data_IF_230187709979
#
_entry.id   IF_230187709979
#
_cell.length_a   1.000
_cell.length_b   1.000
_cell.length_c   1.000
_cell.angle_alpha   90.00
_cell.angle_beta   90.00
_cell.angle_gamma   90.00
#
_symmetry.space_group_name_H-M   'P 1'
#
loop_
_entity.id
_entity.type
_entity.pdbx_description
1 polymer ?
#
# COMPACT_ATOMS: atom_id res chain seq x y z
N UNK A 1 11.51 20.49 -17.37
CA UNK A 1 10.75 20.36 -15.80
C UNK A 1 12.22 20.86 -14.70
N UNK A 2 12.88 20.81 -14.85
CA UNK A 2 14.13 21.94 -13.72
C UNK A 2 13.40 23.62 -12.94
N UNK A 3 12.80 23.67 -13.79
CA UNK A 3 12.32 24.87 -12.80
C UNK A 3 11.26 25.27 -12.21
N UNK A 4 10.32 23.95 -11.51
CA UNK A 4 9.66 24.15 -10.99
C UNK A 4 10.09 23.14 -9.95
N UNK A 5 9.78 23.69 -8.51
CA UNK A 5 9.81 23.56 -7.34
C UNK A 5 8.30 22.36 -6.98
N UNK A 6 8.32 21.04 -6.54
CA UNK A 6 7.04 20.23 -6.51
C UNK A 6 7.07 19.69 -4.73
N UNK A 7 6.73 20.14 -4.22
CA UNK A 7 6.62 19.85 -2.67
C UNK A 7 6.41 18.76 -2.15
N UNK A 8 6.49 17.69 -1.90
CA UNK A 8 5.83 16.82 -1.51
C UNK A 8 4.54 16.92 -0.58
N UNK A 9 4.88 17.60 0.06
CA UNK A 9 3.87 18.05 1.27
C UNK A 9 2.19 18.77 0.15
N UNK A 10 2.55 19.64 -0.49
CA UNK A 10 1.86 20.33 -1.67
C UNK A 10 1.03 18.69 -1.91
N UNK A 11 1.33 18.21 -2.90
CA UNK A 11 1.06 17.36 -3.74
C UNK A 11 0.23 16.30 -2.46
N UNK A 12 0.94 15.51 -1.80
CA UNK A 12 -0.10 14.94 -0.38
C UNK A 12 -1.27 15.50 -0.01
N UNK A 13 -1.22 16.92 0.19
CA UNK A 13 -2.38 16.90 0.92
C UNK A 13 -3.29 17.50 -0.10
N UNK A 14 -3.25 17.38 -1.18
CA UNK A 14 -3.72 17.71 -2.93
C UNK A 14 -4.31 16.41 -2.68
N UNK A 15 -3.55 15.36 -2.50
CA UNK A 15 -4.58 14.29 -2.92
C UNK A 15 -5.09 13.50 -1.84
N UNK A 16 -5.12 13.86 -0.59
CA UNK A 16 -5.59 13.59 0.83
C UNK A 16 -6.63 14.55 0.66
N UNK A 17 -6.90 15.50 0.45
CA UNK A 17 -8.27 16.30 0.33
C UNK A 17 -9.08 15.78 -0.57
N UNK A 18 -8.35 15.51 -1.43
CA UNK A 18 -9.15 15.23 -3.36
C UNK A 18 -10.19 13.48 -2.41
N UNK A 19 -9.27 12.67 -1.81
CA UNK A 19 -10.15 11.73 -1.41
C UNK A 19 -11.34 11.82 -0.81
N UNK A 20 -11.16 13.26 -0.04
CA UNK A 20 -12.73 13.64 1.06
C UNK A 20 -12.93 12.62 2.05
N UNK A 21 -11.74 11.95 3.02
CA UNK A 21 -11.65 11.33 4.05
C UNK A 21 -11.86 11.89 5.38
N UNK A 22 -13.01 11.95 5.72
CA UNK A 22 -13.05 12.73 6.75
C UNK A 22 -12.78 11.19 8.44
N UNK A 23 -12.50 10.33 8.08
CA UNK A 23 -12.32 9.29 8.30
C UNK A 23 -10.87 8.67 8.26
N UNK A 24 -10.64 8.08 9.64
CA UNK A 24 -9.32 7.56 9.62
C UNK A 24 -8.76 6.54 8.43
N UNK A 25 -7.47 6.54 8.00
CA UNK A 25 -7.30 6.40 6.44
C UNK A 25 -6.97 4.27 6.80
N UNK A 26 -6.46 3.58 5.63
CA UNK A 26 -5.76 2.80 5.86
C UNK A 26 -4.64 2.51 5.16
N UNK A 27 -3.38 3.26 6.14
CA UNK A 27 -2.18 3.52 5.26
C UNK A 27 -1.52 1.80 4.05
N UNK A 28 -0.92 1.71 2.98
CA UNK A 28 -0.30 0.21 2.94
C UNK A 28 1.16 0.92 2.67
N UNK A 29 2.09 0.63 2.93
CA UNK A 29 3.95 0.36 3.01
C UNK A 29 3.91 -0.60 2.09
N UNK A 30 4.79 0.15 0.72
CA UNK A 30 5.15 -0.78 0.34
C UNK A 30 6.64 -0.36 -0.54
N UNK A 31 7.53 -1.15 -0.94
CA UNK A 31 8.41 -1.05 -1.54
C UNK A 31 8.44 -1.18 -3.01
N UNK A 32 9.09 -0.61 -4.43
CA UNK A 32 9.01 -1.02 -5.42
C UNK A 32 10.47 -0.92 -6.60
N UNK A 33 11.35 -1.58 -7.19
CA UNK A 33 12.34 -1.21 -7.53
C UNK A 33 12.80 -1.29 -8.65
N UNK A 34 12.99 -1.42 -10.12
CA UNK A 34 13.72 -1.53 -10.89
C UNK A 34 15.25 -1.16 -11.38
N UNK A 35 15.24 -1.22 -12.49
CA UNK A 35 16.58 -0.75 -12.88
C UNK A 35 16.58 -0.13 -14.25
N UNK A 36 17.10 1.31 -14.28
CA UNK A 36 17.09 1.94 -16.08
C UNK A 36 18.72 1.71 -16.16
N UNK A 37 19.12 1.36 -17.03
CA UNK A 37 20.53 1.36 -17.04
C UNK A 37 20.96 0.68 -16.00
N UNK A 38 22.29 1.45 -15.74
CA UNK A 38 22.91 1.27 -14.79
C UNK A 38 22.33 1.42 -13.56
N UNK A 39 21.46 2.34 -13.04
CA UNK A 39 20.92 3.06 -12.29
C UNK A 39 19.93 2.11 -11.38
N UNK A 40 19.96 1.98 -10.35
CA UNK A 40 18.85 1.19 -9.27
C UNK A 40 18.10 1.75 -8.84
N UNK A 41 16.73 2.20 -9.25
CA UNK A 41 15.58 2.77 -8.97
C UNK A 41 15.00 1.83 -7.77
N UNK A 42 14.97 2.76 -6.61
CA UNK A 42 14.05 1.85 -5.41
C UNK A 42 13.40 2.88 -4.32
N UNK A 43 12.14 2.67 -4.42
CA UNK A 43 10.99 3.30 -4.17
C UNK A 43 10.82 2.92 -2.65
N UNK A 44 10.79 3.42 -1.82
CA UNK A 44 9.92 3.06 -0.35
C UNK A 44 8.24 4.05 -0.67
N UNK A 45 7.05 4.03 -0.88
CA UNK A 45 5.97 4.31 -1.01
C UNK A 45 4.97 4.30 0.30
N UNK A 46 4.07 5.19 0.79
CA UNK A 46 2.78 4.84 1.15
C UNK A 46 1.90 5.47 0.65
N UNK A 47 0.85 4.67 0.23
CA UNK A 47 -0.35 4.94 -0.14
C UNK A 47 -1.81 4.89 1.11
N UNK A 48 -3.17 5.34 0.63
CA UNK A 48 -3.92 4.98 1.31
C UNK A 48 -4.86 3.86 0.35
N UNK A 49 -5.20 3.12 1.09
CA UNK A 49 -6.00 1.92 0.69
C UNK A 49 -7.76 2.44 0.48
N UNK A 50 -8.04 2.81 -0.99
CA UNK A 50 -9.32 3.45 -1.02
C UNK A 50 -9.84 2.61 -2.41
N UNK A 51 -11.36 2.40 -1.92
CA UNK A 51 -12.26 1.49 -2.65
C UNK A 51 -11.22 0.08 -2.70
N UNK A 52 -10.95 -0.34 -4.05
CA UNK A 52 -10.38 -1.54 -4.41
C UNK A 52 -8.97 -1.10 -5.62
N UNK A 53 -8.18 0.22 -4.85
CA UNK A 53 -6.86 0.11 -5.27
C UNK A 53 -6.11 1.04 -4.02
N UNK A 54 -4.67 1.21 -3.82
CA UNK A 54 -4.14 2.00 -3.01
C UNK A 54 -3.89 3.15 -3.55
N UNK A 55 -4.21 4.53 -3.61
CA UNK A 55 -4.04 5.93 -4.26
C UNK A 55 -2.51 5.74 -2.90
N UNK A 56 -1.32 5.97 -4.47
CA UNK A 56 -0.32 6.94 -3.54
C UNK A 56 -0.48 8.23 -2.93
N UNK A 57 0.31 8.05 -1.71
CA UNK A 57 0.21 9.66 -0.96
C UNK A 57 1.26 10.45 -0.86
N UNK A 58 2.48 9.46 -0.37
CA UNK A 58 3.74 9.85 -0.30
C UNK A 58 4.94 9.15 -0.37
N UNK A 59 6.03 9.42 -0.88
CA UNK A 59 7.18 8.15 -1.45
C UNK A 59 8.75 8.94 -1.22
N UNK A 60 9.34 8.03 -0.47
CA UNK A 60 11.11 8.60 -0.31
C UNK A 60 11.87 7.39 -1.33
N UNK A 61 12.62 8.30 -2.07
CA UNK A 61 13.40 7.88 -3.33
C UNK A 61 14.61 7.25 -2.08
N UNK A 62 14.98 5.73 -2.21
CA UNK A 62 16.27 5.13 -1.53
C UNK A 62 17.63 4.90 -2.44
N UNK A 63 18.67 5.78 -1.94
CA UNK A 63 19.77 6.06 -3.07
C UNK A 63 20.65 4.45 -2.33
N UNK A 64 19.93 3.13 -2.44
CA UNK A 64 20.48 2.38 -1.98
C UNK A 64 19.79 0.83 -2.91
N UNK A 65 20.39 0.04 -2.69
CA UNK A 65 19.75 -1.31 -3.26
C UNK A 65 19.24 -1.86 -2.23
N UNK A 66 18.07 -2.94 -1.96
CA UNK A 66 18.05 -3.71 -1.08
C UNK A 66 16.55 -3.39 -0.46
N UNK A 67 16.55 -3.82 0.89
CA UNK A 67 15.19 -3.09 1.46
C UNK A 67 15.18 -1.67 2.49
N UNK A 68 14.16 -1.53 2.60
CA UNK A 68 14.27 0.02 3.80
C UNK A 68 14.35 -0.35 4.37
N UNK A 69 15.36 0.62 5.60
CA UNK A 69 15.45 0.61 7.09
C UNK A 69 14.23 1.40 8.03
N UNK A 70 14.28 0.58 9.17
CA UNK A 70 13.63 1.58 10.27
C UNK A 70 13.43 2.81 10.01
N UNK A 71 14.76 3.38 9.96
CA UNK A 71 14.34 5.09 9.81
C UNK A 71 13.92 5.79 9.03
N UNK A 72 13.72 4.76 7.47
CA UNK A 72 13.47 5.48 6.37
C UNK A 72 12.07 5.40 6.49
N UNK A 73 11.78 4.26 7.03
CA UNK A 73 9.84 4.09 7.23
C UNK A 73 9.47 5.06 8.49
N UNK A 74 10.25 5.06 9.38
CA UNK A 74 9.61 5.93 10.88
C UNK A 74 9.70 7.37 9.75
N UNK A 75 10.58 7.69 9.49
CA UNK A 75 10.67 8.98 8.68
C UNK A 75 9.43 9.33 7.69
N UNK A 76 8.67 8.50 6.40
CA UNK A 76 8.12 8.39 6.24
C UNK A 76 6.53 8.63 7.02
N UNK A 77 6.42 7.65 7.73
CA UNK A 77 5.32 8.05 8.54
C UNK A 77 4.97 8.83 9.34
N UNK A 78 6.42 9.15 9.93
CA UNK A 78 6.55 10.76 10.84
C UNK A 78 5.85 11.84 10.00
N UNK A 79 6.49 11.78 8.95
CA UNK A 79 5.87 13.19 7.99
C UNK A 79 4.52 13.47 7.44
N UNK A 80 3.96 11.93 7.74
CA UNK A 80 2.26 11.80 7.26
C UNK A 80 1.92 12.52 8.78
N UNK A 81 2.33 12.04 9.61
CA UNK A 81 1.41 12.33 10.72
C UNK A 81 1.78 13.90 11.18
N UNK A 82 3.08 14.82 10.62
CA UNK A 82 3.29 15.73 11.28
C UNK A 82 2.39 16.40 10.15
N UNK A 83 1.71 16.07 9.11
CA UNK A 83 0.98 16.90 8.25
C UNK A 83 -0.45 16.85 7.97
N UNK A 84 -1.04 15.12 8.48
CA UNK A 84 -2.36 15.14 8.56
C UNK A 84 -2.76 14.32 10.20
N UNK A 85 -1.95 14.71 10.87
CA UNK A 85 -2.38 14.22 12.36
C UNK A 85 -1.92 12.17 12.57
N UNK A 86 -1.93 12.26 13.56
CA UNK A 86 -1.79 10.95 14.12
C UNK A 86 -3.34 10.21 13.73
N UNK A 87 -4.35 11.12 14.69
CA UNK A 87 -5.31 10.82 14.10
C UNK A 87 -6.36 10.55 13.26
N UNK A 88 -5.47 10.37 12.58
CA UNK A 88 -5.95 10.29 10.76
C UNK A 88 -5.58 9.07 10.23
N UNK A 89 -4.72 8.42 10.72
CA UNK A 89 -4.39 6.63 10.98
C UNK A 89 -5.32 5.77 11.57
N UNK A 90 -6.03 5.11 10.60
CA UNK A 90 -6.87 3.92 11.13
C UNK A 90 -6.30 2.62 11.33
N UNK A 91 -5.70 2.06 10.24
CA UNK A 91 -4.43 1.16 10.28
C UNK A 91 -2.89 1.39 9.21
N UNK A 92 -2.09 0.56 9.53
CA UNK A 92 -0.98 0.71 8.59
C UNK A 92 -0.88 -1.05 8.17
N UNK A 93 -0.75 -1.33 7.28
CA UNK A 93 -0.40 -2.82 6.37
C UNK A 93 1.03 -2.95 5.77
N UNK A 94 1.81 -3.76 5.63
CA UNK A 94 2.48 -3.82 4.88
C UNK A 94 3.26 -5.45 4.57
N UNK A 95 4.22 -5.56 3.78
CA UNK A 95 4.58 -7.21 3.52
C UNK A 95 5.53 -7.11 4.96
N UNK A 96 6.29 -8.63 4.39
CA UNK A 96 6.80 -9.45 5.53
C UNK A 96 8.56 -8.80 5.41
N UNK A 97 8.96 -7.88 4.63
CA UNK A 97 10.38 -7.03 4.76
C UNK A 97 10.27 -5.81 5.60
N UNK A 98 8.94 -5.28 6.36
CA UNK A 98 8.62 -4.41 6.77
C UNK A 98 8.31 -4.60 8.34
N UNK A 99 9.74 -5.81 8.74
CA UNK A 99 9.51 -5.54 10.09
C UNK A 99 11.57 -5.56 10.96
N UNK A 100 10.64 -5.41 11.87
CA UNK A 100 11.95 -4.72 12.99
C UNK A 100 11.66 -4.27 14.20
N UNK A 101 12.39 -4.06 14.98
CA UNK A 101 12.54 -3.71 16.91
C UNK A 101 11.96 -2.33 16.49
N UNK A 102 13.00 -1.22 16.02
CA UNK A 102 12.36 0.07 16.25
C UNK A 102 11.54 0.53 15.44
N UNK A 103 11.02 -0.36 14.13
CA UNK A 103 10.21 -0.13 13.52
C UNK A 103 8.44 -0.22 14.32
N UNK A 104 8.32 -1.51 14.72
CA UNK A 104 7.48 -1.80 15.36
C UNK A 104 7.12 -1.09 16.42
N UNK A 105 8.42 -0.79 17.37
CA UNK A 105 8.50 0.14 18.52
C UNK A 105 7.84 1.36 18.71
N UNK A 106 8.42 1.54 17.38
CA UNK A 106 7.22 3.17 16.79
C UNK A 106 6.17 3.06 16.67
N UNK A 107 5.62 1.93 16.08
CA UNK A 107 4.07 1.91 16.01
C UNK A 107 3.70 2.02 16.98
N UNK A 108 3.94 1.02 18.20
CA UNK A 108 3.42 0.89 19.22
C UNK A 108 3.69 2.07 20.53
N UNK A 109 4.21 2.70 20.09
CA UNK A 109 4.60 4.10 21.34
C UNK A 109 3.50 4.94 20.90
N UNK A 110 3.22 4.82 19.21
CA UNK A 110 2.44 6.34 18.91
C UNK A 110 0.80 5.28 19.36
N UNK A 111 0.43 4.18 19.61
CA UNK A 111 -0.54 3.06 19.45
C UNK A 111 -1.01 3.24 18.04
N UNK A 112 -0.38 2.85 17.05
CA UNK A 112 -1.00 3.19 15.71
C UNK A 112 -0.90 1.01 15.18
N UNK A 113 -2.28 0.92 14.72
CA UNK A 113 -2.83 -0.25 14.79
C UNK A 113 -1.87 -0.83 13.32
N UNK A 114 -0.96 -1.68 13.25
CA UNK A 114 -1.01 -2.68 12.28
C UNK A 114 -1.23 -3.85 12.18
N UNK A 115 -1.23 -4.29 11.02
CA UNK A 115 -0.98 -5.53 10.56
C UNK A 115 -0.09 -5.77 9.08
N UNK A 116 1.05 -6.07 9.33
CA UNK A 116 2.41 -6.86 8.90
C UNK A 116 2.35 -8.39 8.85
N UNK A 117 2.50 -9.10 7.78
CA UNK A 117 2.91 -10.50 7.04
C UNK A 117 4.17 -10.57 7.38
N UNK A 118 4.81 -11.85 8.27
CA UNK A 118 5.74 -12.11 8.69
C UNK A 118 6.05 -13.78 8.12
N UNK A 119 7.18 -14.42 8.13
CA UNK A 119 7.62 -15.47 7.83
C UNK A 119 7.17 -16.24 8.67
N UNK A 120 6.95 -17.72 8.51
CA UNK A 120 6.70 -18.76 9.52
C UNK A 120 7.67 -18.82 10.54
N UNK A 121 8.88 -18.93 10.17
CA UNK A 121 10.13 -19.32 10.58
C UNK A 121 10.73 -18.45 11.58
N UNK A 122 9.81 -16.86 11.51
CA UNK A 122 10.40 -15.87 13.22
C UNK A 122 10.09 -16.93 14.30
N UNK A 123 10.74 -16.34 15.16
CA UNK A 123 10.85 -16.63 16.66
C UNK A 123 9.87 -15.66 17.36
N UNK A 124 9.33 -15.67 18.66
CA UNK A 124 8.90 -15.11 19.11
C UNK A 124 8.91 -15.97 20.98
N UNK A 125 9.08 -15.06 21.58
CA UNK A 125 9.00 -15.14 22.76
C UNK A 125 7.80 -14.86 23.33
N UNK A 126 6.92 -16.38 24.18
CA UNK A 126 5.92 -16.57 25.09
C UNK A 126 5.40 -15.64 26.06
N UNK A 127 5.30 -14.56 27.02
CA UNK A 127 5.35 -14.60 27.96
C UNK A 127 5.12 -15.02 29.88
N UNK A 128 3.65 -15.59 29.04
CA UNK A 128 3.19 -16.76 29.86
C UNK A 128 3.68 -18.15 29.77
N UNK A 129 4.12 -18.74 28.92
CA UNK A 129 5.55 -19.80 28.86
C UNK A 129 6.77 -19.48 29.30
N UNK A 130 7.26 -18.49 29.72
CA UNK A 130 8.66 -17.95 29.16
C UNK A 130 9.79 -19.19 28.75
N UNK A 131 9.04 -19.09 27.45
CA UNK A 131 9.90 -19.83 26.36
C UNK A 131 9.85 -19.11 24.81
N UNK A 132 10.67 -19.39 24.15
CA UNK A 132 11.28 -18.91 23.05
C UNK A 132 10.21 -19.88 21.67
N UNK A 133 9.42 -19.85 20.87
CA UNK A 133 9.24 -21.01 19.97
C UNK A 133 9.06 -19.97 18.25
N UNK A 134 9.15 -21.20 17.38
CA UNK A 134 9.06 -20.24 15.89
C UNK A 134 7.36 -20.32 16.25
N UNK A 135 6.81 -19.45 15.05
CA UNK A 135 5.35 -18.79 15.17
C UNK A 135 4.88 -20.11 14.62
N UNK A 136 5.58 -20.69 13.49
CA UNK A 136 4.88 -22.04 12.69
C UNK A 136 3.97 -23.34 13.66
N UNK A 137 4.96 -23.02 14.83
CA UNK A 137 4.22 -24.15 16.11
C UNK A 137 3.12 -23.49 16.86
N UNK A 138 2.61 -22.25 16.55
CA UNK A 138 1.58 -21.84 16.76
C UNK A 138 0.27 -22.36 16.03
N UNK A 139 0.77 -22.53 15.06
CA UNK A 139 -0.16 -22.68 14.02
C UNK A 139 -0.11 -23.93 12.65
N UNK A 140 0.62 -24.51 13.24
CA UNK A 140 1.30 -26.18 12.24
C UNK A 140 -0.36 -26.76 12.34
N UNK A 141 -1.01 -26.74 13.51
CA UNK A 141 -2.58 -27.90 13.49
C UNK A 141 -3.56 -26.81 12.88
N UNK A 142 -3.67 -25.42 11.98
CA UNK A 142 -4.76 -24.83 11.33
C UNK A 142 -5.08 -25.55 10.91
N UNK A 143 -6.20 -25.35 10.29
CA UNK A 143 -7.39 -26.21 9.15
C UNK A 143 -7.32 -25.51 8.38
N UNK A 144 -7.11 -25.73 6.80
CA UNK A 144 -7.08 -24.81 5.38
C UNK A 144 -8.25 -24.08 5.39
N UNK A 145 -7.84 -23.11 4.73
CA UNK A 145 -8.80 -21.40 4.94
C UNK A 145 -9.74 -21.13 6.14
N UNK A 146 -9.16 -21.64 7.24
CA UNK A 146 -9.60 -21.62 8.82
C UNK A 146 -8.40 -20.32 8.90
N UNK A 147 -9.31 -19.06 9.39
CA UNK A 147 -8.32 -18.29 10.43
C UNK A 147 -8.11 -18.34 11.87
N UNK A 148 -7.15 -18.18 12.32
CA UNK A 148 -7.23 -18.25 13.90
C UNK A 148 -6.36 -17.40 14.15
N UNK A 149 -6.59 -16.33 15.46
CA UNK A 149 -5.69 -15.56 16.04
C UNK A 149 -4.78 -16.50 17.48
N UNK A 150 -3.40 -16.29 17.99
CA UNK A 150 -3.38 -16.60 19.14
C UNK A 150 -3.98 -15.64 20.40
N UNK A 151 -4.31 -16.58 21.22
CA UNK A 151 -5.20 -15.45 22.41
C UNK A 151 -4.51 -14.82 23.30
N UNK A 152 -3.16 -15.12 23.35
CA UNK A 152 -2.21 -14.21 24.46
C UNK A 152 -1.50 -12.80 23.98
N UNK A 153 -0.77 -12.67 24.15
CA UNK A 153 0.03 -11.50 23.79
C UNK A 153 1.66 -12.35 23.26
N UNK A 154 2.37 -11.81 22.19
CA UNK A 154 3.55 -12.19 22.36
C UNK A 154 4.62 -11.53 22.03
N UNK A 155 6.33 -11.65 22.46
CA UNK A 155 6.63 -10.76 22.44
C UNK A 155 7.54 -10.90 20.53
N UNK A 156 8.04 -10.32 20.18
CA UNK A 156 9.11 -10.33 19.06
C UNK A 156 9.37 -8.91 18.60
N UNK A 157 10.97 -9.40 18.10
CA UNK A 157 11.84 -8.29 18.90
C UNK A 157 11.72 -7.34 19.36
N UNK A 158 11.52 -7.73 20.98
CA UNK A 158 11.73 -7.09 22.19
C UNK A 158 10.08 -5.86 22.05
N UNK A 159 9.28 -6.06 21.31
CA UNK A 159 7.75 -5.25 21.10
C UNK A 159 6.78 -6.51 21.37
N UNK A 160 5.81 -6.28 22.14
CA UNK A 160 4.67 -7.02 22.37
C UNK A 160 3.30 -6.85 21.19
N UNK A 161 3.08 -7.94 20.70
CA UNK A 161 1.96 -8.18 19.72
C UNK A 161 1.46 -9.26 19.96
N UNK A 162 0.51 -9.02 18.93
CA UNK A 162 -0.54 -10.67 18.19
C UNK A 162 -0.40 -10.67 17.48
N UNK A 163 -0.94 -12.22 17.05
CA UNK A 163 -0.07 -13.06 16.22
C UNK A 163 -1.94 -13.64 15.33
N UNK A 164 -1.86 -13.74 14.40
CA UNK A 164 -3.18 -14.40 13.40
C UNK A 164 -2.36 -15.13 12.22
N UNK A 165 -3.09 -16.06 11.88
CA UNK A 165 -2.76 -16.66 10.79
C UNK A 165 -4.15 -17.36 10.04
N UNK A 166 -3.93 -17.48 8.55
CA UNK A 166 -4.33 -18.50 7.80
C UNK A 166 -3.72 -19.31 6.99
N UNK A 167 -3.85 -20.43 7.05
CA UNK A 167 -3.43 -21.33 6.34
C UNK A 167 -4.15 -22.15 4.78
N UNK A 168 -3.31 -22.07 3.42
CA UNK A 168 -4.18 -21.77 2.11
C UNK A 168 -2.87 -23.46 1.78
N UNK A 169 -3.86 -23.93 0.66
CA UNK A 169 -3.46 -24.59 0.04
C UNK A 169 -3.28 -24.67 -1.89
N UNK A 170 -2.00 -24.06 -1.92
CA UNK A 170 -2.27 -23.44 -3.58
C UNK A 170 -0.75 -24.49 -4.14
N UNK A 171 -1.14 -25.47 -5.40
CA UNK A 171 -0.93 -26.09 -6.26
C UNK A 171 -0.38 -27.59 -5.23
N UNK A 172 -1.02 -27.71 -4.38
CA UNK A 172 -0.57 -29.02 -3.86
C UNK A 172 0.04 -28.37 -2.81
N UNK A 173 0.74 -27.13 -2.82
CA UNK A 173 2.15 -26.35 -1.39
C UNK A 173 1.04 -26.00 -0.32
N UNK A 174 1.26 -25.98 0.83
CA UNK A 174 0.64 -25.54 1.83
C UNK A 174 1.78 -24.49 2.13
N UNK A 175 0.67 -23.08 2.20
CA UNK A 175 1.35 -21.78 2.68
C UNK A 175 0.53 -21.00 3.77
N UNK A 176 0.73 -20.51 4.50
CA UNK A 176 0.62 -19.76 5.68
C UNK A 176 0.60 -18.41 5.17
N UNK A 177 -0.34 -17.55 5.53
CA UNK A 177 -0.56 -16.10 5.79
C UNK A 177 -0.48 -15.78 6.74
N UNK A 178 0.88 -15.45 8.13
CA UNK A 178 0.98 -14.85 9.47
C UNK A 178 0.94 -13.24 9.58
N UNK A 179 0.52 -12.97 10.27
CA UNK A 179 0.12 -12.01 10.14
C UNK A 179 0.19 -11.32 11.85
N UNK A 180 1.39 -9.99 12.25
CA UNK A 180 1.51 -9.79 13.42
C UNK A 180 1.07 -8.59 13.48
N UNK A 181 0.31 -8.33 14.72
CA UNK A 181 -0.50 -6.63 14.91
C UNK A 181 -0.32 -6.23 16.29
N UNK A 182 -0.60 -4.87 16.35
CA UNK A 182 -0.86 -4.01 17.76
C UNK A 182 -1.76 -4.64 18.79
N UNK A 183 -2.96 -4.36 17.73
CA UNK A 183 -4.36 -4.67 18.28
C UNK A 183 -5.43 -5.35 17.42
N UNK A 184 -6.38 -5.54 17.72
CA UNK A 184 -7.88 -6.70 17.35
C UNK A 184 -7.39 -7.58 16.34
N UNK A 185 -6.22 -8.66 16.79
CA UNK A 185 -6.26 -9.78 16.11
C UNK A 185 -6.84 -10.43 15.37
N UNK A 186 -8.10 -10.58 15.62
CA UNK A 186 -9.19 -11.19 15.19
C UNK A 186 -9.60 -9.96 13.48
N UNK A 187 -9.37 -9.22 13.64
CA UNK A 187 -9.74 -8.19 12.37
C UNK A 187 -8.50 -8.51 11.29
N UNK A 188 -7.36 -9.02 11.32
CA UNK A 188 -6.13 -8.93 10.77
C UNK A 188 -6.41 -9.29 9.62
N UNK A 189 -6.61 -10.43 9.18
CA UNK A 189 -7.26 -10.92 7.52
C UNK A 189 -8.08 -10.41 7.24
N UNK A 190 -8.86 -9.56 7.50
CA UNK A 190 -10.15 -8.84 7.02
C UNK A 190 -9.44 -6.83 6.24
N UNK A 191 -8.23 -6.45 7.46
CA UNK A 191 -7.69 -5.43 6.89
C UNK A 191 -6.60 -6.17 5.60
N UNK A 192 -6.06 -7.21 5.98
CA UNK A 192 -4.75 -7.17 4.89
C UNK A 192 -5.30 -7.27 4.30
N UNK A 193 -6.42 -8.14 3.63
CA UNK A 193 -6.85 -8.13 1.98
C UNK A 193 -6.87 -7.22 1.65
N UNK A 194 -7.11 -5.93 2.09
CA UNK A 194 -6.65 -4.28 1.17
C UNK A 194 -5.23 -4.37 0.82
N UNK A 195 -4.14 -4.70 1.27
CA UNK A 195 -3.02 -4.38 0.60
C UNK A 195 -3.11 -4.78 -0.25
N UNK A 196 -3.65 -5.79 -0.84
CA UNK A 196 -3.74 -6.38 -2.52
C UNK A 196 -3.97 -5.16 -3.31
N UNK A 197 -4.51 -4.33 -2.62
CA UNK A 197 -4.50 -2.66 -3.68
C UNK A 197 -3.66 -2.37 -4.01
N UNK A 198 -2.52 -2.32 -3.43
CA UNK A 198 -1.02 -1.95 -3.79
C UNK A 198 -0.75 -2.64 -5.13
N UNK A 199 -1.22 -3.65 -5.11
CA UNK A 199 -0.08 -4.34 -6.75
C UNK A 199 -0.79 -3.93 -7.96
N UNK A 200 -2.46 -3.58 -7.67
CA UNK A 200 -3.10 -2.84 -9.08
C UNK A 200 -2.78 -2.04 -9.30
N UNK A 201 -1.77 -0.90 -8.09
CA UNK A 201 -1.38 1.02 -7.90
C UNK A 201 0.06 0.13 -9.12
N UNK A 202 0.38 -0.78 -8.85
CA UNK A 202 1.61 -0.56 -9.88
C UNK A 202 1.84 -1.19 -10.85
N UNK A 203 0.60 -2.30 -11.23
CA UNK A 203 0.52 -2.77 -12.56
C UNK A 203 0.29 -1.26 -13.44
N UNK A 204 -0.49 -0.75 -12.67
CA UNK A 204 -0.80 1.21 -13.30
C UNK A 204 0.17 1.61 -13.49
N UNK A 205 1.44 1.83 -12.52
CA UNK A 205 2.24 2.37 -13.14
C UNK A 205 3.14 1.84 -14.13
N UNK A 206 3.52 0.70 -13.87
CA UNK A 206 4.57 0.05 -14.97
C UNK A 206 4.23 -0.42 -16.31
N UNK A 207 3.15 -0.81 -16.11
CA UNK A 207 2.44 -1.49 -17.09
C UNK A 207 1.36 -1.51 -17.91
N UNK A 208 0.62 -0.76 -17.45
CA UNK A 208 -0.78 -1.09 -18.05
C UNK A 208 -1.59 0.39 -18.11
N UNK A 209 -0.57 1.55 -17.73
CA UNK A 209 -0.94 2.90 -18.11
C UNK A 209 0.20 4.15 -17.84
N UNK A 210 1.09 4.26 -17.07
CA UNK A 210 2.31 5.21 -17.24
C UNK A 210 3.33 4.87 -17.92
N UNK A 211 3.59 2.93 -17.84
CA UNK A 211 4.94 2.38 -18.02
C UNK A 211 6.23 3.69 -17.56
N UNK A 212 5.81 3.85 -16.25
CA UNK A 212 7.23 4.58 -15.54
C UNK A 212 8.14 4.28 -15.72
N UNK A 213 8.39 2.28 -15.72
CA UNK A 213 9.61 1.72 -16.02
C UNK A 213 10.33 2.18 -17.45
N UNK A 214 9.84 2.70 -18.34
CA UNK A 214 10.14 3.20 -19.58
C UNK A 214 10.60 4.45 -19.68
N UNK A 215 10.46 5.06 -19.15
CA UNK A 215 11.44 6.62 -18.84
C UNK A 215 12.54 6.61 -19.41
N UNK A 216 12.93 7.83 -20.32
CA UNK A 216 14.36 8.20 -20.42
C UNK A 216 15.02 9.32 -19.15
N UNK A 217 14.00 9.91 -18.26
CA UNK A 217 14.84 10.46 -16.91
C UNK A 217 15.85 9.79 -16.45
N UNK A 218 16.75 10.31 -16.31
CA UNK A 218 18.06 9.30 -15.60
C UNK A 218 18.52 9.81 -14.05
N UNK A 219 18.11 11.26 -14.32
CA UNK A 219 18.18 12.03 -12.92
C UNK A 219 17.22 11.61 -12.38
N UNK A 220 17.71 11.85 -10.76
CA UNK A 220 16.93 11.46 -9.58
C UNK A 220 16.00 12.42 -9.06
N UNK A 221 16.48 13.98 -9.26
CA UNK A 221 14.75 14.80 -9.00
C UNK A 221 13.90 14.81 -10.12
N UNK A 222 14.38 14.77 -11.53
CA UNK A 222 13.60 14.98 -12.73
C UNK A 222 12.50 13.55 -12.25
N UNK A 223 13.36 12.49 -11.84
CA UNK A 223 11.95 11.23 -12.23
C UNK A 223 11.53 11.43 -10.09
N UNK A 224 11.63 11.99 -9.31
CA UNK A 224 11.21 12.27 -8.33
C UNK A 224 9.69 13.21 -8.64
N UNK A 225 9.90 14.22 -9.55
CA UNK A 225 8.85 15.05 -10.12
C UNK A 225 7.74 14.39 -10.86
N UNK A 226 8.56 13.86 -11.95
CA UNK A 226 7.64 12.61 -12.62
C UNK A 226 6.71 11.78 -11.68
N UNK A 227 7.37 11.06 -10.94
CA UNK A 227 6.34 10.33 -9.62
C UNK A 227 5.49 10.96 -8.75
N UNK A 228 5.81 12.62 -8.55
CA UNK A 228 5.04 12.96 -8.21
C UNK A 228 3.17 13.35 -8.85
N UNK A 229 3.92 13.58 -10.32
CA UNK A 229 3.30 13.74 -11.41
C UNK A 229 1.70 12.62 -11.88
N UNK A 230 2.60 11.82 -11.83
CA UNK A 230 1.90 10.51 -11.59
C UNK A 230 0.88 9.87 -10.69
N UNK A 231 1.40 10.38 -9.42
CA UNK A 231 0.67 10.14 -8.09
C UNK A 231 -0.57 10.59 -8.21
N UNK A 232 -0.74 11.61 -8.70
CA UNK A 232 -1.84 13.10 -9.26
C UNK A 232 -2.63 12.41 -10.07
N UNK A 233 -2.17 12.34 -11.37
CA UNK A 233 -2.61 11.69 -12.76
C UNK A 233 -3.21 9.95 -11.86
N UNK A 234 -2.84 8.94 -11.34
CA UNK A 234 -3.32 7.96 -10.98
C UNK A 234 -4.41 8.31 -10.21
N UNK A 235 -4.15 9.42 -9.33
CA UNK A 235 -6.08 9.75 -8.42
C UNK A 235 -6.89 10.42 -9.51
N UNK A 236 -6.88 11.19 -10.20
CA UNK A 236 -7.19 11.55 -11.17
C UNK A 236 -8.28 10.16 -12.40
N UNK A 237 -7.28 9.95 -12.56
CA UNK A 237 -7.66 8.84 -13.70
C UNK A 237 -8.50 7.61 -12.95
N UNK A 238 -8.96 7.10 -11.43
CA UNK A 238 -9.25 6.84 -11.00
C UNK A 238 -10.54 7.31 -10.46
N UNK A 239 -10.36 8.68 -10.27
CA UNK A 239 -11.91 9.40 -9.75
C UNK A 239 -12.76 9.46 -11.52
N UNK A 240 -12.02 9.87 -12.31
CA UNK A 240 -12.75 10.28 -13.19
C UNK A 240 -13.32 8.27 -13.94
N UNK A 241 -12.88 7.47 -13.69
CA UNK A 241 -13.27 6.51 -14.38
C UNK A 241 -14.55 6.12 -13.41
N UNK A 242 -14.45 5.78 -11.88
CA UNK A 242 -15.40 6.03 -10.59
C UNK A 242 -16.57 6.63 -11.30
N UNK A 243 -16.49 8.01 -11.53
CA UNK A 243 -17.44 8.69 -11.57
C UNK A 243 -18.48 7.94 -13.23
N UNK A 244 -17.42 7.84 -14.28
CA UNK A 244 -18.29 7.52 -15.25
C UNK A 244 -19.07 6.00 -15.45
N UNK A 245 -18.11 5.29 -14.26
CA UNK A 245 -18.78 3.98 -14.02
C UNK A 245 -20.29 3.92 -12.99
N UNK A 246 -20.31 4.64 -12.28
CA UNK A 246 -21.15 4.94 -11.11
C UNK A 246 -22.65 5.84 -11.79
N UNK A 247 -22.13 6.82 -12.55
CA UNK A 247 -22.98 8.03 -13.02
C UNK A 247 -23.41 7.99 -14.60
N UNK A 248 -22.69 7.25 -15.49
CA UNK A 248 -22.84 7.53 -16.97
C UNK A 248 -22.94 6.55 -17.54
N UNK A 249 -22.21 5.28 -17.33
CA UNK A 249 -21.70 4.44 -17.90
C UNK A 249 -21.34 3.36 -17.28
N UNK A 250 -21.74 1.91 -16.83
CA UNK A 250 -21.36 1.09 -15.88
C UNK A 250 -20.02 0.09 -16.73
N UNK A 251 -19.29 -0.07 -16.21
CA UNK A 251 -18.63 -1.07 -17.02
C UNK A 251 -19.20 -2.60 -17.13
N UNK A 252 -18.69 -3.24 -18.46
CA UNK A 252 -19.95 -4.22 -18.41
C UNK A 252 -18.64 -5.39 -17.92
N UNK A 253 -19.93 -6.65 -17.08
CA UNK A 253 -19.30 -7.47 -15.97
C UNK A 253 -19.06 -8.73 -16.68
N UNK A 254 -17.78 -9.35 -16.76
CA UNK A 254 -17.72 -10.86 -18.06
C UNK A 254 -18.14 -11.57 -17.14
N UNK A 255 -18.84 -12.88 -17.72
CA UNK A 255 -19.06 -14.30 -17.50
C UNK A 255 -18.41 -14.34 -16.28
N UNK A 256 -17.15 -14.79 -15.48
CA UNK A 256 -16.75 -15.37 -14.73
C UNK A 256 -16.85 -13.71 -13.45
N UNK A 257 -17.44 -12.68 -13.13
CA UNK A 257 -18.22 -11.76 -12.34
C UNK A 257 -16.74 -11.17 -12.13
N UNK A 258 -16.20 -10.48 -13.44
CA UNK A 258 -15.46 -9.41 -13.08
C UNK A 258 -15.71 -8.41 -14.12
N UNK A 259 -15.04 -7.07 -13.64
CA UNK A 259 -15.38 -6.08 -14.47
C UNK A 259 -14.40 -5.93 -16.21
N UNK A 260 -14.82 -5.80 -17.03
CA UNK A 260 -14.43 -6.04 -18.61
C UNK A 260 -12.53 -5.10 -18.62
N UNK A 261 -12.76 -4.22 -17.65
CA UNK A 261 -11.28 -3.15 -17.69
C UNK A 261 -11.27 -2.75 -16.56
N UNK A 262 -10.28 -2.21 -15.69
CA UNK A 262 -10.24 -1.38 -14.09
C UNK A 262 -10.85 -0.02 -14.48
N UNK A 263 -11.32 0.47 -13.18
CA UNK A 263 -11.80 1.65 -12.53
C UNK A 263 -10.41 2.74 -13.46
N UNK A 264 -9.23 2.04 -12.88
CA UNK A 264 -8.57 3.18 -13.52
C UNK A 264 -8.11 3.00 -15.03
N UNK A 265 -8.12 2.25 -15.26
CA UNK A 265 -7.96 1.75 -17.11
C UNK A 265 -8.64 2.63 -17.72
N UNK A 266 -10.60 2.39 -17.09
CA UNK A 266 -11.94 2.90 -18.03
C UNK A 266 -11.86 4.62 -17.94
N UNK A 267 -11.07 5.31 -16.65
CA UNK A 267 -10.43 6.78 -16.41
C UNK A 267 -9.34 7.31 -17.35
N UNK A 268 -8.37 6.63 -17.41
CA UNK A 268 -7.48 6.69 -18.20
C UNK A 268 -7.61 6.90 -19.86
N UNK A 269 -8.42 5.85 -20.30
CA UNK A 269 -8.79 5.76 -21.82
C UNK A 269 -9.62 6.85 -21.92
N UNK A 270 -10.58 7.32 -21.00
CA UNK A 270 -11.70 8.20 -21.10
C UNK A 270 -10.95 9.42 -21.30
N UNK A 271 -9.97 9.88 -20.30
CA UNK A 271 -9.05 11.27 -20.17
C UNK A 271 -8.59 11.45 -21.52
N UNK A 272 -7.65 9.90 -22.27
CA UNK A 272 -7.11 10.31 -23.16
C UNK A 272 -7.98 10.38 -24.42
N UNK A 273 -9.30 9.88 -24.77
CA UNK A 273 -10.12 10.22 -25.58
C UNK A 273 -10.32 11.94 -25.66
N UNK A 274 -11.27 12.34 -24.30
CA UNK A 274 -10.77 13.61 -24.12
C UNK A 274 -9.99 14.94 -24.77
N UNK A 275 -9.04 14.18 -24.26
CA UNK A 275 -7.46 15.03 -24.83
C UNK A 275 -7.17 15.08 -26.22
N UNK A 276 -7.46 13.65 -27.12
CA UNK A 276 -7.15 13.87 -28.63
C UNK A 276 -8.67 14.50 -28.98
N UNK A 277 -9.78 14.69 -28.89
CA UNK A 277 -11.03 15.07 -29.30
C UNK A 277 -10.98 16.20 -29.35
N UNK A 278 -10.41 16.87 -27.82
CA UNK A 278 -10.51 18.60 -27.81
C UNK A 278 -11.78 18.13 -26.88
N UNK A 279 -11.38 19.20 -25.52
CA UNK A 279 -12.64 19.19 -24.99
C UNK A 279 -14.22 19.48 -25.02
N UNK A 280 -14.63 19.07 -25.53
CA UNK A 280 -15.99 19.37 -25.39
C UNK A 280 -16.33 20.15 -23.77
N UNK A 281 -17.84 20.77 -23.46
CA UNK A 281 -18.12 21.53 -22.23
C UNK A 281 -18.57 20.61 -21.45
N UNK A 282 -19.21 19.05 -22.06
CA UNK A 282 -19.45 18.34 -20.87
C UNK A 282 -18.27 17.82 -20.03
N UNK A 283 -17.32 17.49 -20.46
CA UNK A 283 -16.04 17.43 -19.63
C UNK A 283 -15.01 18.08 -18.77
N UNK A 284 -15.70 19.87 -18.81
CA UNK A 284 -14.93 20.52 -17.98
C UNK A 284 -15.38 20.49 -16.41
N UNK A 285 -16.73 20.24 -16.21
CA UNK A 285 -17.21 19.49 -14.88
C UNK A 285 -16.47 18.73 -14.16
N UNK A 286 -16.17 17.83 -14.82
CA UNK A 286 -14.97 16.37 -13.85
C UNK A 286 -13.95 16.59 -13.59
N UNK A 287 -13.64 18.38 -14.09
CA UNK A 287 -11.84 18.26 -12.98
C UNK A 287 -12.44 18.98 -12.47
#
# INVERSE_FOLDING_TARGET
MAQVDLPMRLISTLIFNLLQNNNPVILVMYRTNWKFGQQNINILMLGISYKSVAIPIMFKMLDKRGNSNSQERITLVQNFIDWFGLDSIDCILADREFIGEKWLGFLNEHSIRYHIRIRNNFKVFLPRKQKEITVWHLFNNLNSRKFRHYQHIVEMHGQLCYLSATKTVIDGKVEFLILVSFNKPQQALEYYRRRWNIETLFKFMKSSGFNIEDTHVTDLEGLEKLFMLTMIACLWCYKVGDYIHDQIRPIKIKKHQRKAVSIFKYGLDYIAECLLSGFNELYISLL
#
